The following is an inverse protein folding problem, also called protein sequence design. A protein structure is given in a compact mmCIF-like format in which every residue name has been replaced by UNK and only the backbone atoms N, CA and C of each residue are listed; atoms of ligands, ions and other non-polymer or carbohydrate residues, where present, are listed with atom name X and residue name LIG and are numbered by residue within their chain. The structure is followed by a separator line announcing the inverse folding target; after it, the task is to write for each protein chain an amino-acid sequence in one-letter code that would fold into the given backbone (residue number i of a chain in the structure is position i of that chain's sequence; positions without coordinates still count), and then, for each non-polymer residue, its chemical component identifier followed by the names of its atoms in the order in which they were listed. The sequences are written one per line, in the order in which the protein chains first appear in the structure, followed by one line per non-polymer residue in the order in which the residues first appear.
data_IF_195520056676
#
_entry.id   IF_195520056676
#
_cell.length_a   1.000
_cell.length_b   1.000
_cell.length_c   1.000
_cell.angle_alpha   90.00
_cell.angle_beta   90.00
_cell.angle_gamma   90.00
#
_symmetry.space_group_name_H-M   'P 1'
#
loop_
_entity.id
_entity.type
_entity.pdbx_description
1 polymer ?
#
# COMPACT_ATOMS: atom_id res chain seq x y z
N UNK A 1 -5.12 17.67 -33.81
CA UNK A 1 -6.10 17.34 -32.26
C UNK A 1 -5.97 15.98 -31.84
N UNK A 2 -5.10 15.63 -31.05
CA UNK A 2 -4.67 14.63 -30.41
C UNK A 2 -5.21 14.23 -28.81
N UNK A 3 -6.56 13.63 -28.59
CA UNK A 3 -6.99 13.61 -27.39
C UNK A 3 -5.73 12.55 -26.78
N UNK A 4 -5.35 13.05 -25.35
CA UNK A 4 -4.68 12.34 -24.30
C UNK A 4 -6.07 11.55 -23.24
N UNK A 5 -6.25 10.33 -24.43
CA UNK A 5 -6.79 9.40 -23.45
C UNK A 5 -5.79 9.04 -21.92
N UNK A 6 -6.17 9.32 -20.78
CA UNK A 6 -5.67 8.38 -19.74
C UNK A 6 -6.66 7.17 -19.28
N UNK A 7 -5.84 6.45 -19.82
CA UNK A 7 -6.92 5.44 -19.78
C UNK A 7 -6.17 4.43 -18.69
N UNK A 8 -7.04 4.36 -17.47
CA UNK A 8 -6.90 3.94 -16.52
C UNK A 8 -7.41 2.34 -16.74
N UNK A 9 -7.25 1.79 -17.40
CA UNK A 9 -7.34 0.04 -17.96
C UNK A 9 -6.89 -0.27 -16.82
N UNK A 10 -7.28 -0.81 -15.87
CA UNK A 10 -7.49 -2.05 -14.86
C UNK A 10 -7.90 -3.05 -15.94
N UNK A 11 -7.01 -3.96 -16.38
CA UNK A 11 -7.40 -5.47 -16.71
C UNK A 11 -8.96 -5.99 -15.99
N UNK A 12 -10.15 -5.71 -17.19
CA UNK A 12 -11.24 -6.26 -16.35
C UNK A 12 -10.93 -7.80 -16.10
N UNK A 13 -11.12 -7.87 -14.41
CA UNK A 13 -10.71 -8.86 -13.71
C UNK A 13 -8.99 -8.67 -12.98
N UNK A 14 -8.85 -7.48 -12.81
CA UNK A 14 -7.37 -7.09 -12.31
C UNK A 14 -5.99 -8.26 -12.72
N UNK A 15 -5.56 -8.45 -11.30
CA UNK A 15 -4.18 -9.38 -11.72
C UNK A 15 -4.37 -10.59 -11.70
N UNK A 16 -6.24 -11.07 -11.24
CA UNK A 16 -6.43 -12.55 -11.37
C UNK A 16 -6.48 -13.34 -12.97
N UNK A 17 -7.30 -12.15 -13.40
CA UNK A 17 -7.23 -12.20 -15.53
C UNK A 17 -5.55 -12.05 -16.29
N UNK A 18 -4.82 -11.24 -15.38
CA UNK A 18 -3.92 -11.45 -16.42
C UNK A 18 -2.63 -12.75 -15.47
N UNK A 19 -3.14 -13.33 -14.57
CA UNK A 19 -2.45 -14.59 -14.42
C UNK A 19 -3.33 -15.75 -15.01
N UNK A 20 -4.67 -15.79 -15.30
CA UNK A 20 -5.16 -16.74 -15.79
C UNK A 20 -4.47 -16.57 -17.09
N UNK A 21 -4.66 -15.40 -17.89
CA UNK A 21 -4.42 -15.59 -19.25
C UNK A 21 -2.45 -16.44 -19.48
N UNK A 22 -2.28 -15.87 -18.68
CA UNK A 22 -0.65 -16.20 -18.64
C UNK A 22 -0.38 -18.01 -18.70
N UNK A 23 -1.18 -18.71 -17.51
CA UNK A 23 -1.86 -20.08 -17.00
C UNK A 23 -1.79 -20.40 -18.11
N UNK A 24 -2.91 -19.73 -19.24
CA UNK A 24 -3.53 -20.70 -20.52
C UNK A 24 -2.31 -20.54 -21.59
N UNK A 25 -1.64 -19.49 -21.47
CA UNK A 25 -0.49 -19.35 -22.52
C UNK A 25 0.50 -20.23 -22.09
N UNK A 26 0.97 -20.92 -21.23
CA UNK A 26 2.11 -21.62 -20.91
C UNK A 26 1.58 -23.31 -20.41
N UNK A 27 -0.17 -23.50 -20.44
CA UNK A 27 -0.53 -24.88 -20.79
C UNK A 27 -0.20 -25.35 -22.64
N UNK A 28 0.06 -24.38 -23.45
CA UNK A 28 0.33 -24.47 -25.06
C UNK A 28 1.42 -25.38 -25.34
N UNK A 29 2.12 -25.55 -24.09
CA UNK A 29 3.78 -25.57 -24.51
C UNK A 29 4.18 -27.23 -23.45
N UNK A 30 4.16 -28.14 -24.86
CA UNK A 30 3.84 -29.84 -23.87
C UNK A 30 5.25 -29.83 -23.07
N UNK A 31 6.28 -28.97 -23.04
CA UNK A 31 7.63 -28.92 -22.82
C UNK A 31 7.67 -28.46 -21.51
N UNK A 32 6.43 -27.59 -20.86
CA UNK A 32 6.64 -26.81 -19.78
C UNK A 32 5.95 -27.97 -18.63
N UNK A 33 6.77 -28.39 -17.27
CA UNK A 33 5.92 -29.22 -16.34
C UNK A 33 5.80 -28.10 -15.18
N UNK A 34 4.53 -28.07 -14.96
CA UNK A 34 4.06 -26.96 -13.23
C UNK A 34 4.14 -28.00 -11.91
N UNK A 35 5.06 -27.78 -11.02
CA UNK A 35 4.63 -28.38 -9.76
C UNK A 35 4.90 -27.71 -8.87
N UNK A 36 3.45 -27.50 -8.56
CA UNK A 36 2.56 -27.33 -7.22
C UNK A 36 3.34 -27.62 -5.94
N UNK A 37 3.07 -27.08 -4.75
CA UNK A 37 3.29 -28.02 -3.44
C UNK A 37 4.93 -28.27 -3.18
N UNK A 38 5.72 -27.62 -4.16
CA UNK A 38 7.20 -28.27 -4.37
C UNK A 38 8.01 -26.62 -4.06
N UNK A 39 8.73 -26.72 -3.02
CA UNK A 39 9.48 -25.44 -2.09
C UNK A 39 10.68 -25.33 -2.46
N UNK A 40 11.46 -24.63 -3.56
CA UNK A 40 12.66 -24.38 -3.94
C UNK A 40 13.44 -23.25 -2.40
N UNK A 41 14.38 -24.54 -1.53
CA UNK A 41 15.28 -23.62 -0.89
C UNK A 41 16.53 -23.74 -0.61
N UNK A 42 17.25 -24.30 -1.87
CA UNK A 42 18.64 -23.93 -1.95
C UNK A 42 19.20 -23.90 -3.46
N UNK A 43 19.93 -23.16 -3.83
CA UNK A 43 20.33 -23.20 -5.18
C UNK A 43 21.32 -23.91 -5.07
N UNK A 44 21.52 -25.32 -6.01
CA UNK A 44 22.67 -26.41 -6.10
C UNK A 44 23.90 -25.41 -7.14
N UNK A 45 24.93 -25.84 -6.76
CA UNK A 45 25.98 -25.25 -6.95
C UNK A 45 26.96 -25.70 -7.48
N UNK A 46 28.08 -26.47 -8.39
CA UNK A 46 29.25 -26.73 -8.87
C UNK A 46 30.51 -26.51 -8.11
N UNK A 47 31.20 -26.89 -8.35
CA UNK A 47 32.48 -26.42 -7.54
C UNK A 47 33.32 -24.68 -7.55
N UNK A 48 32.95 -24.35 -9.30
CA UNK A 48 33.63 -23.49 -10.11
C UNK A 48 32.46 -22.49 -9.66
N UNK A 49 31.20 -22.53 -8.96
CA UNK A 49 30.05 -21.60 -8.52
C UNK A 49 28.96 -21.97 -9.29
N UNK A 50 28.79 -22.81 -10.30
CA UNK A 50 28.08 -22.61 -11.53
C UNK A 50 26.88 -23.26 -10.50
N UNK A 51 25.72 -22.61 -11.15
CA UNK A 51 24.21 -23.33 -10.59
C UNK A 51 23.34 -23.72 -11.17
N UNK A 52 23.83 -25.60 -10.78
CA UNK A 52 23.44 -26.66 -11.80
C UNK A 52 22.02 -27.04 -11.33
N UNK A 53 21.29 -26.29 -10.72
CA UNK A 53 19.69 -26.27 -10.29
C UNK A 53 19.26 -26.04 -9.36
N UNK A 54 17.81 -27.05 -8.20
CA UNK A 54 17.48 -26.45 -6.92
C UNK A 54 17.45 -27.64 -6.04
N UNK A 55 17.49 -27.33 -4.84
CA UNK A 55 16.90 -28.51 -3.89
C UNK A 55 15.53 -27.69 -3.48
N UNK A 56 14.72 -29.35 -3.62
CA UNK A 56 13.05 -28.27 -3.28
C UNK A 56 12.87 -29.16 -1.88
N UNK A 57 11.69 -29.13 -1.50
CA UNK A 57 10.79 -29.51 -0.56
C UNK A 57 9.55 -29.95 -1.38
N UNK A 58 9.06 -31.70 -1.12
CA UNK A 58 7.74 -31.32 -1.75
C UNK A 58 6.71 -31.71 -0.32
N UNK A 59 5.68 -31.62 -1.21
CA UNK A 59 4.07 -31.84 -0.57
C UNK A 59 4.11 -33.13 1.01
N UNK A 60 5.31 -33.68 0.19
CA UNK A 60 5.76 -35.19 1.45
C UNK A 60 6.60 -34.70 2.54
N UNK A 61 7.10 -33.69 2.36
CA UNK A 61 8.18 -32.89 3.18
C UNK A 61 9.70 -33.70 2.73
N UNK A 62 9.53 -34.48 1.47
CA UNK A 62 11.35 -35.32 1.50
C UNK A 62 11.40 -34.06 0.51
N UNK A 63 12.79 -33.60 0.66
CA UNK A 63 14.06 -33.36 0.05
C UNK A 63 14.31 -33.71 -1.47
N UNK A 64 14.45 -33.19 -2.61
CA UNK A 64 14.65 -33.23 -4.27
C UNK A 64 15.68 -32.67 -4.41
N UNK A 65 16.17 -33.26 -5.23
CA UNK A 65 16.97 -32.03 -6.21
C UNK A 65 16.80 -32.09 -7.72
N UNK A 66 15.98 -30.79 -8.63
CA UNK A 66 15.67 -30.81 -9.84
C UNK A 66 16.62 -30.33 -10.27
N UNK A 67 17.83 -30.72 -11.42
CA UNK A 67 18.91 -30.25 -11.98
C UNK A 67 18.45 -29.53 -13.24
N UNK A 68 18.87 -28.44 -13.64
CA UNK A 68 18.67 -27.60 -15.01
C UNK A 68 20.34 -26.64 -14.90
N UNK A 69 20.35 -26.28 -16.34
CA UNK A 69 21.11 -25.67 -16.94
C UNK A 69 21.17 -24.10 -16.61
N UNK A 70 20.08 -23.54 -16.44
CA UNK A 70 19.47 -22.25 -16.05
C UNK A 70 18.41 -22.28 -14.89
N UNK A 71 18.56 -21.70 -13.69
CA UNK A 71 17.52 -21.48 -12.93
C UNK A 71 17.24 -19.64 -12.93
N UNK A 72 16.22 -19.33 -13.42
CA UNK A 72 15.34 -18.59 -12.85
C UNK A 72 14.43 -17.77 -11.44
N UNK A 73 15.04 -16.99 -11.12
CA UNK A 73 13.81 -16.71 -9.77
C UNK A 73 13.09 -15.70 -9.78
N UNK A 74 12.23 -15.99 -10.01
CA UNK A 74 10.68 -15.35 -10.05
C UNK A 74 9.38 -15.83 -8.77
N UNK A 75 10.59 -15.31 -7.79
CA UNK A 75 10.06 -15.77 -6.37
C UNK A 75 9.27 -14.22 -5.58
N UNK A 76 8.93 -13.21 -6.14
CA UNK A 76 7.97 -12.50 -5.28
C UNK A 76 9.40 -11.56 -4.09
N UNK A 77 8.92 -10.63 -3.03
CA UNK A 77 9.83 -9.74 -2.58
C UNK A 77 9.58 -10.48 -1.10
N UNK A 78 10.20 -9.81 0.37
CA UNK A 78 9.74 -10.57 1.19
C UNK A 78 8.61 -9.26 2.37
N UNK A 79 7.63 -8.81 1.75
CA UNK A 79 6.76 -7.95 2.76
C UNK A 79 6.00 -9.17 3.67
N UNK A 80 5.90 -10.84 3.13
CA UNK A 80 5.10 -11.80 4.38
C UNK A 80 6.10 -12.03 5.62
N UNK A 81 7.46 -11.45 5.20
CA UNK A 81 8.15 -11.87 6.37
C UNK A 81 8.64 -11.08 7.84
N UNK A 82 7.45 -11.18 8.15
CA UNK A 82 8.33 -10.08 9.46
C UNK A 82 9.51 -9.78 10.07
N UNK A 83 10.39 -10.96 10.28
CA UNK A 83 11.53 -11.08 10.56
C UNK A 83 12.88 -10.00 9.04
N UNK A 84 12.29 -10.38 8.30
CA UNK A 84 13.31 -9.99 7.36
C UNK A 84 12.45 -8.39 6.90
N UNK A 85 11.54 -7.79 7.39
CA UNK A 85 11.37 -6.57 7.45
C UNK A 85 11.53 -5.72 8.46
N UNK A 86 11.81 -6.17 9.50
CA UNK A 86 12.16 -5.97 10.83
C UNK A 86 13.66 -5.75 10.74
N UNK A 87 14.70 -6.44 9.65
CA UNK A 87 16.11 -6.41 9.63
C UNK A 87 16.81 -5.43 8.76
N UNK A 88 15.65 -5.46 7.26
CA UNK A 88 16.58 -4.68 6.52
C UNK A 88 15.51 -3.31 6.55
N UNK A 89 13.76 -3.47 6.71
CA UNK A 89 13.41 -1.86 6.23
C UNK A 89 13.51 -1.60 7.09
N UNK A 90 13.44 -1.52 8.61
CA UNK A 90 13.20 -1.22 9.94
C UNK A 90 12.46 -1.56 10.88
N UNK A 91 12.55 -0.59 12.14
CA UNK A 91 11.61 -0.97 13.28
C UNK A 91 10.34 -0.92 13.44
N UNK A 92 9.67 -1.98 13.59
CA UNK A 92 8.15 -1.88 13.67
C UNK A 92 7.33 -1.99 12.15
N UNK A 93 8.46 -2.71 11.16
CA UNK A 93 7.85 -3.10 9.97
C UNK A 93 7.30 -4.65 10.27
N UNK A 94 7.21 -5.30 11.30
CA UNK A 94 7.42 -6.49 11.54
C UNK A 94 5.92 -6.34 12.39
N UNK A 95 4.96 -5.12 12.52
CA UNK A 95 3.51 -5.07 13.13
C UNK A 95 3.20 -4.23 11.91
N UNK A 96 3.74 -4.43 10.60
CA UNK A 96 2.30 -3.83 9.49
C UNK A 96 1.67 -4.85 8.98
N UNK A 97 0.61 -4.79 8.42
CA UNK A 97 -0.78 -5.64 8.47
C UNK A 97 -0.64 -6.08 6.96
N UNK A 98 -0.96 -7.01 6.52
CA UNK A 98 -0.74 -7.36 4.62
C UNK A 98 -2.02 -7.04 4.12
N UNK A 99 -1.89 -5.87 3.29
CA UNK A 99 -2.94 -5.11 2.19
C UNK A 99 -3.94 -6.44 1.43
N UNK A 100 -2.98 -7.38 1.42
CA UNK A 100 -3.86 -8.82 0.78
C UNK A 100 -3.02 -9.74 1.31
N UNK A 101 -4.38 -11.05 1.10
CA UNK A 101 -4.22 -12.23 1.74
C UNK A 101 -2.67 -13.16 1.14
N UNK A 102 -2.53 -12.38 -0.17
CA UNK A 102 -1.85 -14.06 -0.74
C UNK A 102 -0.26 -12.80 -0.88
N UNK A 103 0.10 -11.87 0.01
CA UNK A 103 1.64 -11.68 0.17
C UNK A 103 2.17 -12.29 1.41
N UNK A 104 1.41 -13.32 2.30
CA UNK A 104 1.93 -13.70 2.99
C UNK A 104 2.76 -15.05 2.80
N UNK A 105 3.00 -15.02 1.52
CA UNK A 105 3.71 -16.08 0.68
C UNK A 105 4.76 -15.60 0.28
N UNK A 106 5.20 -14.28 0.03
CA UNK A 106 6.12 -13.16 -0.40
C UNK A 106 7.65 -13.17 0.97
N UNK A 107 7.94 -14.20 1.03
CA UNK A 107 8.79 -14.72 2.60
C UNK A 107 10.44 -14.10 2.06
N UNK A 108 10.56 -13.85 0.77
CA UNK A 108 12.05 -13.72 0.50
C UNK A 108 12.96 -14.95 0.48
N UNK A 109 12.42 -16.21 0.05
CA UNK A 109 13.09 -17.23 -0.17
C UNK A 109 13.53 -17.20 -1.80
N UNK A 110 13.44 -16.38 -2.74
CA UNK A 110 14.10 -16.51 -3.33
C UNK A 110 15.93 -15.59 -3.25
N UNK A 111 15.55 -14.24 -2.79
CA UNK A 111 16.17 -13.33 -2.46
C UNK A 111 17.55 -14.48 -1.95
N UNK A 112 16.99 -14.70 -0.35
CA UNK A 112 18.18 -15.65 0.85
C UNK A 112 18.81 -16.71 -0.02
N UNK A 113 18.18 -17.32 -1.30
CA UNK A 113 18.50 -18.44 -2.01
C UNK A 113 19.92 -18.08 -2.70
N UNK A 114 19.53 -16.50 -3.57
CA UNK A 114 20.54 -15.55 -4.18
C UNK A 114 21.89 -15.11 -3.44
N UNK A 115 21.65 -14.54 -1.81
CA UNK A 115 22.52 -14.04 -1.06
C UNK A 115 22.98 -15.27 -0.98
N UNK A 116 22.80 -16.76 -0.21
CA UNK A 116 23.33 -17.81 0.22
C UNK A 116 24.42 -18.13 -0.99
N UNK A 117 24.39 -18.02 -2.06
CA UNK A 117 25.77 -18.22 -2.94
C UNK A 117 26.27 -17.16 -3.41
N UNK A 118 26.33 -15.86 -2.80
CA UNK A 118 27.12 -14.84 -3.13
C UNK A 118 26.55 -13.84 -3.77
N UNK A 119 25.26 -13.95 -4.40
CA UNK A 119 24.55 -12.61 -5.13
C UNK A 119 24.86 -11.11 -4.47
N UNK A 120 25.01 -10.42 -5.16
CA UNK A 120 24.94 -8.72 -4.68
C UNK A 120 23.10 -8.50 -4.86
N UNK A 121 22.65 -8.00 -3.68
CA UNK A 121 21.46 -7.50 -4.12
C UNK A 121 21.74 -5.74 -5.10
N UNK A 122 20.39 -5.81 -5.88
CA UNK A 122 20.82 -4.12 -6.15
C UNK A 122 20.10 -3.06 -5.71
N UNK A 123 20.67 -2.53 -4.95
CA UNK A 123 20.33 -1.20 -4.05
C UNK A 123 19.73 -1.81 -2.48
N UNK A 124 19.60 -0.92 -1.75
CA UNK A 124 18.80 -1.17 -0.54
C UNK A 124 17.87 -1.85 -0.04
N UNK A 125 16.90 -2.76 0.81
CA UNK A 125 16.36 -3.66 0.90
C UNK A 125 15.51 -2.76 1.69
N UNK A 126 15.61 -1.85 2.00
CA UNK A 126 15.30 -0.69 3.38
C UNK A 126 13.70 0.30 2.78
N UNK A 127 13.31 0.33 1.54
CA UNK A 127 12.19 0.54 0.90
C UNK A 127 11.34 -0.50 0.71
N UNK A 128 9.64 0.47 1.37
CA UNK A 128 8.33 0.00 1.45
C UNK A 128 7.44 0.69 0.57
N UNK A 129 6.79 0.05 -0.33
CA UNK A 129 5.40 0.49 -0.73
C UNK A 129 4.39 0.11 0.38
N UNK A 130 3.84 1.43 1.04
CA UNK A 130 2.63 1.30 2.09
C UNK A 130 1.59 2.50 1.36
N UNK A 131 -0.03 2.34 1.89
CA UNK A 131 -1.01 2.95 1.80
C UNK A 131 -1.83 2.64 2.69
N UNK A 132 -2.69 3.88 3.20
CA UNK A 132 -3.23 3.77 4.06
C UNK A 132 -4.58 3.20 3.91
N UNK A 133 -4.58 1.56 4.80
CA UNK A 133 -6.17 1.25 4.12
C UNK A 133 -7.16 1.25 5.76
N UNK A 134 -8.42 0.76 5.20
CA UNK A 134 -9.29 0.45 6.18
C UNK A 134 -9.01 -0.57 7.48
N UNK A 135 -8.17 -0.20 8.13
CA UNK A 135 -8.08 -1.80 9.31
C UNK A 135 -9.52 -2.96 9.64
N UNK A 136 -10.64 -1.57 9.29
CA UNK A 136 -11.89 -2.57 10.21
C UNK A 136 -12.25 -3.52 8.68
N UNK A 137 -11.94 -3.17 7.18
CA UNK A 137 -12.39 -4.01 6.31
C UNK A 137 -11.69 -5.45 6.31
N UNK A 138 -12.68 -6.47 5.44
CA UNK A 138 -12.39 -7.84 5.78
C UNK A 138 -12.01 -8.19 4.41
N UNK A 139 -12.14 -7.35 3.53
CA UNK A 139 -11.79 -7.57 1.61
C UNK A 139 -10.45 -6.93 1.77
N UNK A 140 -9.86 -7.83 0.78
CA UNK A 140 -8.12 -7.08 0.28
C UNK A 140 -8.22 -5.78 -0.25
N UNK A 141 -7.24 -4.85 -0.40
CA UNK A 141 -7.04 -4.26 -1.01
C UNK A 141 -8.19 -2.79 -0.61
N UNK A 142 -8.06 -2.73 1.14
CA UNK A 142 -9.68 -1.50 1.51
C UNK A 142 -8.49 0.25 1.55
N UNK A 143 -7.97 0.06 0.26
CA UNK A 143 -7.31 1.52 0.58
C UNK A 143 -8.26 3.32 0.29
N UNK A 144 -7.72 3.79 1.38
CA UNK A 144 -8.13 5.16 1.40
C UNK A 144 -7.77 6.03 0.67
N UNK A 145 -8.21 6.08 -0.94
CA UNK A 145 -8.00 6.91 -1.83
C UNK A 145 -8.21 8.51 -1.89
N UNK A 146 -9.06 8.84 -0.45
CA UNK A 146 -9.80 10.18 -0.30
C UNK A 146 -9.00 11.01 0.63
N UNK A 147 -7.81 10.59 0.84
CA UNK A 147 -6.71 11.94 1.68
C UNK A 147 -6.50 13.11 0.99
N UNK A 148 -6.51 13.33 0.12
CA UNK A 148 -6.51 14.55 -0.89
C UNK A 148 -7.96 15.27 -0.60
N UNK A 149 -9.25 14.60 0.10
CA UNK A 149 -9.97 15.54 0.25
C UNK A 149 -10.74 15.21 1.34
N UNK A 150 -10.10 15.37 2.55
CA UNK A 150 -9.85 15.57 3.56
C UNK A 150 -8.82 16.12 4.43
N UNK A 151 -8.82 15.77 6.00
CA UNK A 151 -7.55 15.79 6.58
C UNK A 151 -7.54 14.35 7.08
N UNK A 152 -5.91 14.48 7.79
CA UNK A 152 -5.50 12.86 8.22
C UNK A 152 -4.81 13.57 9.47
N UNK A 153 -5.64 12.53 10.58
CA UNK A 153 -5.42 13.19 11.54
C UNK A 153 -4.55 11.54 12.34
N UNK A 154 -3.81 12.44 13.20
CA UNK A 154 -3.17 10.79 14.20
C UNK A 154 -3.91 10.89 15.43
N UNK A 155 -3.64 9.70 16.58
CA UNK A 155 -4.31 9.59 18.07
C UNK A 155 -4.36 11.13 18.70
N UNK A 156 -3.72 11.52 18.41
CA UNK A 156 -4.14 12.78 19.10
C UNK A 156 -4.46 13.89 18.35
N UNK A 157 -5.23 13.73 17.44
CA UNK A 157 -6.01 15.00 16.83
C UNK A 157 -5.09 15.56 16.06
N UNK A 158 -3.68 15.33 15.80
CA UNK A 158 -3.25 16.45 15.01
C UNK A 158 -2.91 15.87 13.85
N UNK A 159 -3.07 16.76 12.38
CA UNK A 159 -2.48 16.93 11.21
C UNK A 159 -0.87 16.02 11.23
N UNK A 160 -0.56 15.88 10.52
CA UNK A 160 1.17 15.45 10.41
C UNK A 160 1.48 15.86 8.68
N UNK A 161 1.13 15.83 8.16
CA UNK A 161 0.88 15.53 6.51
C UNK A 161 0.08 16.93 5.97
N UNK A 162 0.82 17.62 4.39
CA UNK A 162 -0.20 17.79 3.80
C UNK A 162 -0.76 17.30 2.39
N UNK A 163 -1.96 17.14 3.02
CA UNK A 163 -2.69 16.10 2.35
C UNK A 163 -2.69 16.60 0.45
N UNK A 164 -3.10 17.76 0.29
CA UNK A 164 -2.40 18.08 -1.30
C UNK A 164 -1.47 18.73 -1.60
N UNK A 165 -0.22 18.62 -1.02
CA UNK A 165 0.70 18.71 -1.59
C UNK A 165 1.30 18.29 -2.82
N UNK A 166 0.71 17.61 -3.50
CA UNK A 166 0.98 16.50 -4.97
C UNK A 166 -1.20 16.06 -5.09
N UNK A 167 -1.08 16.12 -6.19
CA UNK A 167 -1.80 15.02 -6.84
C UNK A 167 -1.62 13.53 -6.30
N UNK A 168 -2.97 13.12 -6.22
CA UNK A 168 -3.40 12.25 -5.12
C UNK A 168 -2.42 10.45 -5.30
N UNK A 169 -1.95 10.09 -6.61
CA UNK A 169 -1.16 9.22 -6.97
C UNK A 169 0.79 9.64 -6.45
N UNK A 170 0.92 10.90 -5.75
CA UNK A 170 1.69 11.40 -5.38
C UNK A 170 2.13 11.65 -3.99
N UNK A 171 0.89 11.31 -3.34
CA UNK A 171 1.02 11.73 -1.90
C UNK A 171 0.90 10.60 -0.88
N UNK A 172 0.11 9.40 -1.13
CA UNK A 172 -0.50 8.34 -0.94
C UNK A 172 0.67 7.46 -0.40
N UNK A 173 1.19 7.00 -0.99
CA UNK A 173 2.37 6.12 -0.27
C UNK A 173 3.16 7.22 0.41
N UNK A 174 3.24 8.31 0.57
CA UNK A 174 4.21 9.80 1.23
C UNK A 174 3.54 9.46 2.50
N UNK A 175 2.16 9.73 3.03
CA UNK A 175 1.51 9.88 3.75
C UNK A 175 1.35 8.88 4.56
N UNK A 176 1.03 7.54 3.90
CA UNK A 176 1.63 5.77 4.31
C UNK A 176 2.35 5.89 4.87
N UNK A 177 3.66 6.20 5.00
CA UNK A 177 4.82 6.08 5.18
C UNK A 177 5.10 7.01 6.59
N UNK A 178 4.87 8.34 6.39
CA UNK A 178 4.50 9.04 7.82
C UNK A 178 3.58 8.28 8.70
N UNK A 179 2.45 8.08 8.50
CA UNK A 179 1.85 7.49 8.97
C UNK A 179 2.33 6.08 10.42
N UNK A 180 3.28 5.31 9.22
CA UNK A 180 4.09 4.27 10.01
C UNK A 180 5.59 4.14 10.52
N UNK A 181 6.30 5.41 10.20
CA UNK A 181 7.13 6.08 10.67
C UNK A 181 7.06 7.01 12.00
N UNK A 182 6.21 7.51 12.32
CA UNK A 182 5.91 8.82 13.22
C UNK A 182 4.79 8.84 13.52
N UNK A 183 3.70 8.16 13.37
CA UNK A 183 2.25 8.46 14.23
C UNK A 183 1.38 6.93 14.44
N UNK A 184 2.81 5.97 14.77
CA UNK A 184 2.38 4.79 15.80
C UNK A 184 1.26 3.97 14.72
N UNK A 185 1.33 4.05 13.41
CA UNK A 185 0.92 2.80 12.23
C UNK A 185 -0.76 2.96 12.20
N UNK A 186 -1.13 4.43 12.50
CA UNK A 186 -2.55 5.10 12.76
C UNK A 186 -2.84 6.00 12.99
N UNK A 187 -3.66 6.58 11.80
CA UNK A 187 -4.42 7.46 11.15
C UNK A 187 -5.63 7.21 11.21
N UNK A 188 -6.30 8.44 11.25
CA UNK A 188 -7.84 8.97 10.81
C UNK A 188 -8.31 9.66 9.69
N UNK A 189 -8.75 9.14 8.27
CA UNK A 189 -9.32 10.31 7.42
C UNK A 189 -10.67 10.64 8.10
N UNK A 190 -10.59 12.29 7.72
CA UNK A 190 -12.15 13.03 8.15
C UNK A 190 -12.05 13.79 7.18
N UNK A 191 -13.76 13.36 6.77
CA UNK A 191 -14.43 14.44 5.27
C UNK A 191 -15.40 14.94 6.20
N UNK A 192 -16.01 15.83 4.63
CA UNK A 192 -17.49 16.24 4.94
C UNK A 192 -18.57 15.67 4.36
N UNK A 193 -19.72 15.75 4.27
CA UNK A 193 -21.18 15.70 3.58
C UNK A 193 -20.93 15.68 1.93
N UNK A 194 -20.65 17.25 1.61
CA UNK A 194 -20.67 17.17 0.35
C UNK A 194 -19.32 16.93 -0.31
N UNK A 195 -18.42 16.57 -0.04
CA UNK A 195 -17.38 15.61 -0.24
C UNK A 195 -17.90 14.67 -1.10
N UNK A 196 -18.34 13.48 0.44
CA UNK A 196 -18.67 12.37 0.45
C UNK A 196 -20.14 12.13 -0.58
N UNK A 197 -20.60 13.36 -0.50
CA UNK A 197 -21.65 12.89 -1.67
C UNK A 197 -21.37 13.10 -3.10
N UNK A 198 -20.22 13.44 -3.22
CA UNK A 198 -19.73 14.04 -4.66
C UNK A 198 -19.23 12.74 -5.46
N UNK A 199 -18.70 11.99 -4.19
CA UNK A 199 -17.40 10.67 -4.94
C UNK A 199 -18.57 9.82 -4.37
N UNK A 200 -19.76 9.50 -4.12
CA UNK A 200 -20.80 8.16 -3.89
C UNK A 200 -21.25 8.09 -5.45
N UNK A 201 -21.65 7.18 -6.18
CA UNK A 201 -21.29 5.42 -5.21
C UNK A 201 -20.29 4.94 -5.85
N UNK A 202 -18.68 5.78 -6.20
CA UNK A 202 -17.51 5.94 -6.34
C UNK A 202 -16.26 5.89 -5.61
N UNK A 203 -15.07 6.04 -6.30
CA UNK A 203 -13.65 5.46 -6.08
C UNK A 203 -13.45 5.98 -4.49
N UNK A 204 -14.29 7.17 -3.68
CA UNK A 204 -13.74 7.20 -2.25
C UNK A 204 -13.27 6.48 -1.43
N UNK A 205 -15.02 5.74 -1.33
CA UNK A 205 -14.50 4.64 -0.34
C UNK A 205 -15.23 3.08 -0.55
N UNK A 206 -15.40 3.02 -2.18
CA UNK A 206 -15.72 1.86 -2.80
C UNK A 206 -14.78 0.53 -2.55
N UNK A 207 -13.61 1.02 -2.26
CA UNK A 207 -12.14 0.06 -1.73
C UNK A 207 -12.67 -0.49 0.01
N UNK A 208 -13.37 -0.18 0.61
CA UNK A 208 -13.95 -0.55 1.80
C UNK A 208 -14.65 -1.65 1.31
N UNK A 209 -15.45 -2.44 3.10
CA UNK A 209 -16.73 -2.39 2.66
C UNK A 209 -17.22 -2.61 3.86
N UNK A 210 -16.57 -1.53 4.77
CA UNK A 210 -17.15 -0.51 5.71
C UNK A 210 -17.12 0.60 5.42
N UNK A 211 -18.74 1.16 5.92
CA UNK A 211 -19.07 2.56 6.25
C UNK A 211 -18.33 3.90 6.98
N UNK A 212 -17.93 4.50 6.71
CA UNK A 212 -17.55 5.71 7.61
C UNK A 212 -18.02 6.00 8.63
N UNK A 213 -17.86 6.23 9.69
CA UNK A 213 -18.48 6.60 10.73
C UNK A 213 -18.83 8.23 10.93
N UNK A 214 -20.56 8.63 11.20
CA UNK A 214 -20.71 9.62 10.60
C UNK A 214 -21.23 10.47 12.32
N UNK A 215 -21.39 11.67 12.20
CA UNK A 215 -22.12 12.35 13.17
C UNK A 215 -22.39 13.43 12.73
N UNK A 216 -23.70 14.06 13.41
CA UNK A 216 -23.76 15.71 13.25
C UNK A 216 -22.98 16.67 14.24
N UNK A 217 -21.51 16.23 14.96
CA UNK A 217 -20.77 17.22 15.78
C UNK A 217 -19.55 16.53 15.52
N UNK A 218 -18.66 17.39 15.07
CA UNK A 218 -17.09 16.51 15.43
C UNK A 218 -16.72 16.36 16.52
N UNK A 219 -17.45 16.49 17.69
CA UNK A 219 -17.61 16.10 19.35
C UNK A 219 -18.15 14.48 18.95
N UNK A 220 -19.12 14.36 18.20
CA UNK A 220 -19.86 12.50 18.49
C UNK A 220 -19.02 12.31 17.65
N UNK A 221 -18.55 12.67 16.28
CA UNK A 221 -17.45 11.83 15.29
C UNK A 221 -15.96 11.26 16.12
N UNK A 222 -15.71 12.19 17.31
CA UNK A 222 -14.21 12.15 17.69
C UNK A 222 -14.61 10.80 18.76
N UNK A 223 -15.44 11.16 19.11
CA UNK A 223 -16.31 9.87 20.96
C UNK A 223 -16.29 8.38 19.75
N UNK A 224 -17.11 8.55 18.64
CA UNK A 224 -17.17 7.24 17.99
C UNK A 224 -15.66 6.78 17.59
N UNK A 225 -14.84 7.62 16.82
CA UNK A 225 -13.26 7.15 16.89
C UNK A 225 -12.58 6.47 18.00
N UNK A 226 -12.74 6.80 19.53
CA UNK A 226 -11.79 7.33 20.23
C UNK A 226 -10.93 7.85 20.56
N UNK A 227 -11.49 9.38 19.82
CA UNK A 227 -11.04 10.46 20.21
C UNK A 227 -10.91 11.56 20.86
N UNK A 228 -10.08 12.37 21.46
CA UNK A 228 -10.51 13.65 22.35
C UNK A 228 -11.50 14.42 21.29
N UNK A 229 -12.53 14.83 21.71
CA UNK A 229 -13.62 15.46 21.37
C UNK A 229 -12.97 17.31 21.24
N UNK A 230 -12.38 17.42 21.66
CA UNK A 230 -11.86 18.78 22.12
C UNK A 230 -10.52 18.70 21.12
N UNK A 231 -9.59 17.98 21.50
CA UNK A 231 -8.37 18.25 20.27
C UNK A 231 -9.00 17.59 19.05
N UNK A 232 -9.68 17.43 18.55
CA UNK A 232 -10.30 16.87 17.27
C UNK A 232 -11.03 18.26 16.63
N UNK A 233 -12.15 18.93 17.41
CA UNK A 233 -12.64 20.10 17.16
C UNK A 233 -11.79 21.09 16.87
N UNK A 234 -10.71 21.17 17.55
CA UNK A 234 -9.83 22.39 17.73
C UNK A 234 -9.02 22.31 16.69
N UNK A 235 -8.71 20.95 16.17
CA UNK A 235 -8.36 20.82 15.15
C UNK A 235 -8.97 21.30 13.56
N UNK A 236 -10.10 20.45 13.49
CA UNK A 236 -11.08 21.36 11.91
C UNK A 236 -11.46 22.65 12.65
N UNK A 237 -10.84 23.29 13.45
CA UNK A 237 -11.74 24.66 13.42
C UNK A 237 -10.86 25.31 13.01
N UNK A 238 -9.13 25.18 13.73
CA UNK A 238 -7.83 25.57 13.13
C UNK A 238 -7.49 25.70 11.39
N UNK A 239 -7.76 24.65 11.78
CA UNK A 239 -7.94 24.06 9.61
C UNK A 239 -8.84 25.04 9.30
N UNK A 240 -10.29 25.20 9.53
CA UNK A 240 -11.28 25.66 8.11
C UNK A 240 -10.49 27.10 8.69
N UNK A 241 -10.35 27.99 9.57
CA UNK A 241 -10.31 29.17 10.00
C UNK A 241 -8.75 29.57 9.12
N UNK A 242 -7.67 28.52 8.59
CA UNK A 242 -6.46 28.77 8.20
C UNK A 242 -6.71 29.00 6.35
N UNK A 243 -8.32 28.29 6.00
CA UNK A 243 -8.31 27.76 3.96
C UNK A 243 -8.64 29.59 4.14
N UNK A 244 -7.71 29.70 2.57
CA UNK A 244 -8.14 30.91 2.21
C UNK A 244 -9.29 30.85 1.25
N UNK A 245 -9.94 31.99 0.29
CA UNK A 245 -10.93 32.00 -0.49
C UNK A 245 -10.59 31.50 -1.90
N UNK A 246 -9.73 30.94 -2.06
CA UNK A 246 -9.51 30.51 -3.92
C UNK A 246 -10.57 29.30 -3.95
N UNK A 247 -11.02 29.57 -5.06
CA UNK A 247 -12.16 28.51 -5.66
C UNK A 247 -11.40 27.16 -5.94
N UNK A 248 -12.60 26.27 -5.65
CA UNK A 248 -12.15 24.24 -5.21
C UNK A 248 -12.23 24.19 -6.85
N UNK A 249 -11.34 23.47 -6.77
CA UNK A 249 -11.16 22.31 -8.70
C UNK A 249 -10.79 21.48 -8.05
N UNK A 250 -11.67 20.45 -8.19
CA UNK A 250 -11.16 18.96 -8.25
C UNK A 250 -10.15 18.47 -9.03
N UNK A 251 -10.16 18.94 -10.40
CA UNK A 251 -9.07 18.61 -11.77
C UNK A 251 -8.11 19.27 -11.67
N UNK A 252 -7.06 20.12 -10.84
CA UNK A 252 -5.92 20.92 -10.76
C UNK A 252 -5.34 21.13 -9.86
N UNK A 253 -4.69 21.54 -9.37
CA UNK A 253 -3.97 22.18 -7.91
C UNK A 253 -4.33 23.93 -8.14
N UNK A 254 -5.89 24.10 -7.52
CA UNK A 254 -6.22 25.11 -7.34
C UNK A 254 -5.88 26.36 -6.72
N UNK A 255 -4.88 25.90 -5.81
CA UNK A 255 -4.47 26.96 -4.84
C UNK A 255 -4.87 27.08 -3.52
N UNK A 256 -6.04 26.46 -3.02
CA UNK A 256 -6.86 26.84 -2.28
C UNK A 256 -5.85 25.91 -1.14
N UNK A 257 -6.05 26.41 0.06
CA UNK A 257 -4.66 26.40 1.00
C UNK A 257 -5.04 26.81 2.40
N UNK A 258 -4.31 26.22 3.72
CA UNK A 258 -3.85 26.68 4.82
C UNK A 258 -3.17 27.78 4.73
N UNK A 259 -2.76 28.82 5.69
CA UNK A 259 -1.86 29.82 5.89
C UNK A 259 -1.24 29.46 7.21
N UNK A 260 0.02 29.58 8.05
CA UNK A 260 0.14 29.97 8.98
C UNK A 260 -0.30 28.98 9.64
N UNK A 261 -0.50 27.52 9.68
CA UNK A 261 -1.36 26.43 10.59
C UNK A 261 -0.45 24.89 10.36
N UNK A 262 -0.21 24.79 11.11
CA UNK A 262 0.61 22.89 10.73
C UNK A 262 1.27 23.04 9.67
N UNK A 263 2.40 21.21 9.68
CA UNK A 263 3.06 21.08 9.16
C UNK A 263 3.86 21.12 7.72
N UNK A 264 3.87 22.91 7.65
CA UNK A 264 4.55 23.46 6.54
C UNK A 264 3.38 23.94 5.59
N UNK A 265 2.72 25.22 5.28
CA UNK A 265 2.16 26.17 4.04
C UNK A 265 1.37 25.07 3.48
N UNK A 266 0.85 24.08 3.69
CA UNK A 266 0.15 23.21 3.00
C UNK A 266 -0.94 23.84 1.59
N UNK A 267 -0.65 23.11 0.38
CA UNK A 267 -1.52 23.20 -0.53
C UNK A 267 -2.48 22.14 0.02
N UNK A 268 -3.91 22.70 -0.68
CA UNK A 268 -5.17 22.14 -0.28
C UNK A 268 -5.78 21.66 -1.84
N UNK A 269 -6.21 20.89 -1.70
CA UNK A 269 -7.63 20.17 -2.67
C UNK A 269 -8.76 19.93 -1.88
N UNK A 270 -9.27 20.71 -0.68
CA UNK A 270 -10.49 20.87 0.01
C UNK A 270 -11.40 21.93 0.42
N UNK A 271 -12.50 22.08 0.32
CA UNK A 271 -13.39 22.85 0.42
C UNK A 271 -13.74 23.21 1.73
N UNK A 272 -14.78 24.65 1.71
CA UNK A 272 -15.82 24.99 2.71
C UNK A 272 -16.40 24.16 3.60
#
# INVERSE_FOLDING_TARGET
MMKRTCFSNSTPGGGHAIINALFDSIRKFDNVNIMWETHAEHLLTAEDGTVTGVQVRKADGHMTKIRGKKVMLACGGFEGNREMLGKYVGPRTEHLELIAPGLKYNTGFGLRMGLEVGAATAGSMSGMHCELVDIRAKKPDAVIWGHNYGIVVNEHCKRFYDEGKRHLFATFEMIALETWRDQNQKSYFVTDKPIMDRFRPGWVYDTTDQEPEQSDTIEGLAEKLGLDPKELKKTIDEYNAAINDNEFDLMKLDGKRTHGYGAQDDNLLCTS
#
